data_IF_739979576949
#
_entry.id   IF_739979576949
#
_cell.length_a   1.000
_cell.length_b   1.000
_cell.length_c   1.000
_cell.angle_alpha   90.00
_cell.angle_beta   90.00
_cell.angle_gamma   90.00
#
_symmetry.space_group_name_H-M   'P 1'
#
loop_
_entity.id
_entity.type
_entity.pdbx_description
1 polymer ?
#
# COMPACT_ATOMS: atom_id res chain seq x y z
N UNK A 1 -31.15 -13.97 -14.66
CA UNK A 1 -30.41 -12.90 -15.08
C UNK A 1 -28.46 -13.17 -15.10
N UNK A 2 -28.67 -14.40 -15.51
CA UNK A 2 -27.32 -14.88 -16.04
C UNK A 2 -26.63 -14.75 -17.55
N UNK A 3 -27.44 -14.19 -18.22
CA UNK A 3 -26.44 -13.81 -19.92
C UNK A 3 -25.82 -12.69 -19.87
N UNK A 4 -25.66 -11.68 -19.10
CA UNK A 4 -24.93 -10.56 -19.01
C UNK A 4 -23.67 -11.23 -18.57
N UNK A 5 -23.18 -11.87 -17.46
CA UNK A 5 -21.74 -12.21 -17.15
C UNK A 5 -21.34 -12.94 -18.10
N UNK A 6 -22.26 -14.20 -18.50
CA UNK A 6 -21.71 -15.32 -19.70
C UNK A 6 -21.02 -14.58 -20.77
N UNK A 7 -22.03 -13.07 -21.43
CA UNK A 7 -21.28 -12.66 -22.45
C UNK A 7 -20.08 -11.64 -21.99
N UNK A 8 -19.65 -10.93 -20.70
CA UNK A 8 -18.51 -10.54 -20.43
C UNK A 8 -17.39 -11.36 -20.47
N UNK A 9 -17.57 -12.79 -19.82
CA UNK A 9 -16.46 -14.12 -19.34
C UNK A 9 -15.65 -14.15 -20.85
N UNK A 10 -17.32 -14.65 -21.85
CA UNK A 10 -16.44 -14.72 -23.05
C UNK A 10 -16.07 -13.28 -24.11
N UNK A 11 -16.35 -12.26 -23.83
CA UNK A 11 -15.72 -11.39 -24.50
C UNK A 11 -14.33 -10.97 -24.10
N UNK A 12 -13.95 -11.00 -22.31
CA UNK A 12 -12.50 -10.98 -21.88
C UNK A 12 -11.79 -11.85 -22.04
N UNK A 13 -12.38 -14.05 -22.30
CA UNK A 13 -12.03 -14.71 -22.73
C UNK A 13 -11.12 -14.10 -24.31
N UNK A 14 -11.77 -13.74 -25.04
CA UNK A 14 -11.93 -13.48 -26.51
C UNK A 14 -10.94 -11.94 -26.80
N UNK A 15 -10.97 -11.23 -25.68
CA UNK A 15 -9.36 -10.20 -25.60
C UNK A 15 -8.04 -10.69 -25.30
N UNK A 16 -8.80 -11.64 -24.14
CA UNK A 16 -7.33 -12.16 -23.40
C UNK A 16 -6.64 -13.46 -24.73
N UNK A 17 -7.25 -13.93 -25.50
CA UNK A 17 -6.59 -14.85 -26.53
C UNK A 17 -6.08 -14.03 -27.74
N UNK A 18 -6.77 -12.50 -28.15
CA UNK A 18 -6.48 -11.48 -29.15
C UNK A 18 -5.14 -10.81 -28.50
N UNK A 19 -4.87 -10.59 -26.91
CA UNK A 19 -3.97 -9.50 -27.04
C UNK A 19 -2.69 -10.91 -25.92
N UNK A 20 -2.94 -12.12 -26.65
CA UNK A 20 -1.99 -12.82 -25.60
C UNK A 20 -0.75 -12.82 -26.93
N UNK A 21 -0.47 -12.45 -27.73
CA UNK A 21 1.38 -12.37 -28.27
C UNK A 21 1.72 -11.36 -28.20
N UNK A 22 0.92 -10.34 -27.70
CA UNK A 22 1.31 -9.15 -27.01
C UNK A 22 1.79 -8.55 -25.46
N UNK A 23 0.54 -9.40 -24.98
CA UNK A 23 1.16 -9.53 -23.67
C UNK A 23 2.99 -10.28 -23.43
N UNK A 24 2.72 -11.36 -24.41
CA UNK A 24 4.08 -11.90 -24.13
C UNK A 24 5.39 -11.23 -24.43
N UNK A 25 4.83 -10.49 -25.24
CA UNK A 25 6.24 -9.02 -25.76
C UNK A 25 6.55 -8.48 -24.55
N UNK A 26 5.69 -7.79 -23.67
CA UNK A 26 6.14 -7.31 -22.59
C UNK A 26 6.21 -8.22 -21.58
N UNK A 27 6.14 -9.50 -21.29
CA UNK A 27 6.81 -10.64 -20.01
C UNK A 27 8.23 -9.95 -19.83
N UNK A 28 9.15 -9.92 -21.08
CA UNK A 28 10.29 -9.95 -20.53
C UNK A 28 10.51 -8.72 -19.77
N UNK A 29 9.96 -7.13 -20.54
CA UNK A 29 10.42 -6.38 -19.81
C UNK A 29 10.17 -5.84 -17.98
N UNK A 30 8.36 -6.46 -18.40
CA UNK A 30 7.88 -6.35 -17.10
C UNK A 30 8.48 -7.49 -16.23
N UNK A 31 8.93 -8.68 -16.31
CA UNK A 31 9.57 -9.29 -15.20
C UNK A 31 11.15 -8.58 -14.86
N UNK A 32 11.76 -7.70 -15.66
CA UNK A 32 13.12 -7.40 -15.39
C UNK A 32 12.49 -5.72 -14.57
N UNK A 33 11.36 -5.38 -14.66
CA UNK A 33 10.98 -4.09 -13.97
C UNK A 33 10.28 -5.06 -12.40
N UNK A 34 9.84 -6.07 -12.66
CA UNK A 34 9.28 -6.31 -11.22
C UNK A 34 11.31 -6.94 -10.47
N UNK A 35 11.71 -7.45 -11.31
CA UNK A 35 12.85 -8.01 -10.45
C UNK A 35 14.01 -6.91 -10.19
N UNK A 36 13.95 -5.70 -10.62
CA UNK A 36 14.14 -4.29 -10.35
C UNK A 36 14.20 -3.65 -8.91
N UNK A 37 12.15 -3.73 -9.22
CA UNK A 37 11.70 -3.17 -7.78
C UNK A 37 12.04 -4.48 -7.33
N UNK A 38 11.52 -5.11 -6.98
CA UNK A 38 12.20 -6.38 -6.04
C UNK A 38 13.39 -6.07 -5.48
N UNK A 39 14.45 -5.97 -5.89
CA UNK A 39 15.90 -5.57 -5.59
C UNK A 39 15.81 -4.39 -5.22
N UNK A 40 14.92 -3.95 -5.33
CA UNK A 40 15.23 -2.09 -5.26
C UNK A 40 14.73 -2.21 -3.05
N UNK A 41 13.74 -2.95 -3.05
CA UNK A 41 12.96 -3.26 -2.38
C UNK A 41 13.39 -4.00 -0.54
N UNK A 42 14.77 -4.54 -0.92
CA UNK A 42 15.33 -5.95 -0.24
C UNK A 42 16.73 -4.15 -0.11
N UNK A 43 17.07 -4.06 -0.63
CA UNK A 43 18.11 -2.96 -0.59
C UNK A 43 17.75 -2.06 0.65
N UNK A 44 16.52 -0.94 0.54
CA UNK A 44 15.60 -0.42 1.23
C UNK A 44 15.73 -1.14 2.99
N UNK A 45 15.13 -2.48 2.99
CA UNK A 45 14.88 -2.82 3.80
C UNK A 45 16.14 -3.28 4.31
N UNK A 46 17.16 -3.86 3.86
CA UNK A 46 18.63 -4.17 4.36
C UNK A 46 19.19 -2.74 5.13
N UNK A 47 18.49 -1.64 4.75
CA UNK A 47 19.48 -0.08 5.06
C UNK A 47 18.38 0.02 6.08
N UNK A 48 17.10 0.31 6.17
CA UNK A 48 16.27 0.68 7.38
C UNK A 48 15.78 -0.56 7.73
N UNK A 49 16.04 -1.25 8.77
CA UNK A 49 15.28 -2.08 9.46
C UNK A 49 13.66 -1.98 10.23
N UNK A 50 14.06 -0.35 10.35
CA UNK A 50 12.60 0.05 10.74
C UNK A 50 11.38 -0.23 9.95
N UNK A 51 11.45 -0.39 8.72
CA UNK A 51 10.24 -0.45 7.34
C UNK A 51 10.04 -1.90 7.82
N UNK A 52 10.64 -2.92 8.07
CA UNK A 52 9.94 -4.10 8.75
C UNK A 52 8.82 -3.94 10.07
N UNK A 53 8.78 -2.85 11.20
CA UNK A 53 8.68 -2.68 12.12
C UNK A 53 6.81 -1.88 11.90
N UNK A 54 6.10 -2.98 12.64
CA UNK A 54 4.56 -1.91 12.31
C UNK A 54 4.38 -0.69 13.23
N UNK A 55 3.53 0.07 12.96
CA UNK A 55 3.77 1.31 13.32
C UNK A 55 3.25 1.62 14.86
N UNK A 56 2.70 0.49 15.48
CA UNK A 56 2.35 0.52 16.68
C UNK A 56 3.73 0.08 17.45
N UNK A 57 4.52 -0.66 16.70
CA UNK A 57 5.92 -1.19 17.44
C UNK A 57 6.87 0.36 17.38
N UNK A 58 6.66 0.74 16.17
CA UNK A 58 7.82 2.04 16.20
C UNK A 58 7.63 3.21 16.58
N UNK A 59 6.07 3.45 17.21
CA UNK A 59 5.85 4.35 18.23
C UNK A 59 6.27 3.69 20.00
N UNK A 60 5.93 2.61 20.04
CA UNK A 60 6.29 1.72 21.25
C UNK A 60 8.11 1.81 21.82
N UNK A 61 8.54 0.93 20.43
CA UNK A 61 10.13 1.73 20.80
C UNK A 61 10.72 3.14 20.76
N UNK A 62 10.17 4.19 20.22
CA UNK A 62 10.40 5.52 20.69
C UNK A 62 9.93 5.90 21.55
N UNK A 63 8.84 5.55 22.24
CA UNK A 63 8.28 6.45 23.09
C UNK A 63 9.63 5.44 24.35
N UNK A 64 9.80 4.69 24.37
CA UNK A 64 10.31 3.97 25.82
C UNK A 64 12.25 4.97 25.63
N UNK A 65 12.32 4.47 24.26
CA UNK A 65 13.64 5.29 23.91
C UNK A 65 13.94 6.58 24.30
N UNK A 66 12.72 7.60 24.24
CA UNK A 66 12.62 8.53 24.87
C UNK A 66 12.47 8.80 26.36
N UNK A 67 11.77 7.72 26.65
CA UNK A 67 11.53 7.68 28.20
C UNK A 67 12.58 7.51 29.11
N UNK A 68 13.44 6.48 28.13
CA UNK A 68 14.65 6.49 28.75
C UNK A 68 16.00 7.07 28.74
N UNK A 69 15.97 7.60 28.02
CA UNK A 69 17.35 8.47 27.22
C UNK A 69 17.12 9.76 27.68
N UNK A 70 15.64 10.48 27.63
CA UNK A 70 15.37 11.73 27.83
C UNK A 70 14.81 12.16 29.14
N UNK A 71 13.71 11.46 29.42
CA UNK A 71 12.93 11.56 30.66
C UNK A 71 13.58 11.24 31.62
N UNK A 72 13.55 9.93 32.01
CA UNK A 72 14.22 9.15 33.03
C UNK A 72 15.69 10.14 33.74
N UNK A 73 16.65 10.74 32.67
CA UNK A 73 17.75 10.94 33.42
C UNK A 73 17.20 12.95 33.59
N UNK A 74 16.54 13.73 33.16
CA UNK A 74 15.89 14.57 33.71
C UNK A 74 15.45 14.78 34.51
N UNK A 75 14.28 13.86 34.85
CA UNK A 75 14.13 13.56 35.92
C UNK A 75 14.95 13.49 37.60
N UNK A 76 15.99 12.76 37.61
CA UNK A 76 17.21 12.37 38.54
C UNK A 76 17.66 13.49 38.72
N UNK A 77 18.02 14.21 37.62
CA UNK A 77 18.72 15.66 37.81
C UNK A 77 17.95 16.79 38.42
N UNK A 78 16.69 16.44 38.25
CA UNK A 78 15.89 17.72 38.59
C UNK A 78 15.73 17.07 40.43
N UNK A 79 15.77 16.15 40.95
CA UNK A 79 15.86 16.26 42.32
C UNK A 79 16.60 16.17 42.90
N UNK A 80 18.05 16.21 42.75
CA UNK A 80 19.78 15.95 43.56
C UNK A 80 20.22 17.81 43.43
N UNK A 81 19.84 18.48 42.76
CA UNK A 81 20.58 19.75 43.13
C UNK A 81 19.29 20.61 42.50
N UNK A 82 19.27 21.47 43.58
CA UNK A 82 18.31 22.58 43.45
C UNK A 82 18.08 23.90 43.08
N UNK A 83 19.65 24.31 42.62
CA UNK A 83 20.43 25.76 42.83
C UNK A 83 21.18 25.19 41.31
N UNK A 84 21.81 24.39 41.04
CA UNK A 84 22.42 23.69 39.59
C UNK A 84 21.40 23.16 38.71
N UNK A 85 20.32 22.74 39.28
CA UNK A 85 19.40 22.20 38.29
C UNK A 85 18.14 22.94 37.53
N UNK A 86 18.40 24.40 38.31
CA UNK A 86 17.43 24.98 37.17
C UNK A 86 18.20 25.72 36.06
N UNK A 87 19.53 25.73 36.00
CA UNK A 87 20.09 26.25 35.04
C UNK A 87 20.19 24.75 33.95
N UNK A 88 20.58 23.61 34.71
CA UNK A 88 20.15 22.49 33.71
C UNK A 88 19.42 22.45 33.48
N UNK A 89 17.82 21.81 33.77
CA UNK A 89 16.62 22.06 33.55
C UNK A 89 16.43 22.80 32.35
N UNK A 90 16.85 24.58 32.31
CA UNK A 90 16.59 25.31 31.32
C UNK A 90 17.02 24.62 30.33
N UNK A 91 18.96 24.07 30.36
CA UNK A 91 19.31 24.24 29.60
C UNK A 91 18.46 22.94 28.45
N UNK A 92 17.87 21.50 29.67
CA UNK A 92 17.08 20.61 29.28
C UNK A 92 15.69 21.55 28.24
N UNK A 93 15.60 22.19 28.68
CA UNK A 93 14.18 22.66 28.25
C UNK A 93 14.60 23.39 26.96
N UNK A 94 15.55 24.27 26.49
CA UNK A 94 15.98 24.31 25.14
C UNK A 94 16.18 23.42 24.14
N UNK A 95 17.14 22.92 24.49
CA UNK A 95 17.49 21.26 23.95
C UNK A 95 16.37 20.91 23.50
N UNK A 96 15.35 20.72 24.26
CA UNK A 96 14.03 19.72 23.51
C UNK A 96 13.52 20.62 22.72
N UNK A 97 13.31 22.37 22.90
CA UNK A 97 12.40 23.20 22.67
C UNK A 97 13.83 23.41 20.91
N UNK A 98 14.49 23.31 20.68
CA UNK A 98 14.97 23.17 19.94
C UNK A 98 14.82 21.42 18.97
N UNK A 99 15.07 20.69 19.12
CA UNK A 99 14.78 19.79 18.85
C UNK A 99 13.20 19.53 17.94
N UNK A 100 12.48 20.09 18.94
CA UNK A 100 11.10 20.33 18.12
C UNK A 100 11.28 21.15 17.16
N UNK A 101 11.81 22.82 17.15
CA UNK A 101 11.79 23.05 16.02
C UNK A 101 12.67 22.57 14.62
N UNK A 102 13.61 21.69 14.38
CA UNK A 102 14.35 20.95 13.84
C UNK A 102 13.63 19.99 13.47
N UNK A 103 12.25 19.19 14.18
CA UNK A 103 11.54 18.42 14.04
C UNK A 103 10.68 19.04 13.28
N UNK A 104 10.03 19.96 13.42
CA UNK A 104 9.27 20.78 12.98
C UNK A 104 9.27 21.24 11.14
N UNK A 105 10.73 21.54 11.23
CA UNK A 105 11.16 21.77 9.64
C UNK A 105 11.05 20.70 8.90
N UNK A 106 11.76 19.52 9.77
CA UNK A 106 11.72 18.26 8.70
C UNK A 106 9.95 17.57 8.27
N UNK A 107 9.14 17.73 9.43
CA UNK A 107 7.35 17.85 8.86
C UNK A 107 7.30 18.85 7.69
N UNK A 108 7.36 20.06 7.59
CA UNK A 108 7.31 21.25 6.87
C UNK A 108 7.98 20.51 5.34
N UNK A 109 9.18 19.82 5.36
CA UNK A 109 9.99 19.63 4.14
C UNK A 109 9.31 18.08 3.39
N UNK A 110 9.14 17.12 4.29
CA UNK A 110 8.30 15.58 3.99
C UNK A 110 6.71 15.59 3.91
N UNK A 111 5.98 16.53 4.78
CA UNK A 111 4.86 17.02 5.30
C UNK A 111 4.74 18.03 4.60
N UNK A 112 4.74 18.71 3.37
CA UNK A 112 3.80 19.80 3.37
C UNK A 112 2.45 19.74 3.51
N UNK A 113 1.97 20.78 4.08
CA UNK A 113 0.08 21.17 4.31
C UNK A 113 -0.07 22.24 3.01
N UNK A 114 -1.18 22.04 3.21
CA UNK A 114 -1.73 23.36 2.04
C UNK A 114 -1.52 24.90 2.26
N UNK A 115 -1.41 25.76 1.95
CA UNK A 115 -0.37 26.83 1.98
C UNK A 115 -1.75 28.01 3.03
N UNK A 116 -2.81 27.28 3.28
CA UNK A 116 -3.88 27.88 3.86
C UNK A 116 -3.39 27.82 5.24
N UNK A 117 -2.74 26.77 5.98
CA UNK A 117 -2.53 26.10 7.28
C UNK A 117 -1.79 26.87 7.70
N UNK A 118 -0.44 27.71 6.98
CA UNK A 118 0.86 28.50 7.64
C UNK A 118 0.19 29.68 8.58
N UNK A 119 -0.67 30.02 8.51
CA UNK A 119 -1.51 31.58 9.13
C UNK A 119 -2.25 31.12 10.47
N UNK A 120 -2.43 30.16 10.84
CA UNK A 120 -2.87 29.90 12.47
C UNK A 120 -2.17 29.46 13.44
N UNK A 121 -1.13 29.27 13.12
CA UNK A 121 0.23 28.88 14.12
C UNK A 121 0.45 30.05 14.88
N UNK A 122 1.21 30.97 14.32
CA UNK A 122 2.01 32.22 14.70
C UNK A 122 1.27 33.07 15.75
N UNK A 123 -0.02 32.57 16.14
CA UNK A 123 -0.66 33.82 16.83
C UNK A 123 -0.82 33.61 18.63
N UNK A 124 -0.23 32.51 19.25
CA UNK A 124 -0.15 32.35 20.62
C UNK A 124 1.52 32.45 21.02
N UNK A 125 2.08 33.16 21.02
CA UNK A 125 3.61 33.20 21.33
C UNK A 125 3.52 34.31 22.00
N UNK A 126 2.47 34.84 22.62
CA UNK A 126 2.64 36.28 23.52
C UNK A 126 2.10 36.49 24.81
N UNK A 127 2.44 35.68 25.59
CA UNK A 127 2.16 34.98 26.91
C UNK A 127 3.26 35.10 27.96
N UNK A 128 3.47 35.81 29.26
CA UNK A 128 4.50 35.59 29.78
C UNK A 128 4.35 33.95 30.93
N UNK A 129 4.33 33.02 29.74
CA UNK A 129 4.64 31.82 30.46
C UNK A 129 5.86 31.55 30.76
N UNK A 130 6.02 30.26 31.85
CA UNK A 130 6.91 29.80 32.16
C UNK A 130 7.96 29.14 31.09
N UNK A 131 8.85 28.99 30.74
CA UNK A 131 9.96 28.25 29.47
C UNK A 131 9.69 27.13 29.37
N UNK A 132 9.43 26.01 30.41
CA UNK A 132 9.12 24.51 30.22
C UNK A 132 7.39 24.70 29.88
N UNK A 133 6.82 25.97 30.34
CA UNK A 133 5.29 25.30 29.65
C UNK A 133 5.11 25.86 28.04
N UNK A 134 5.73 26.69 27.83
CA UNK A 134 6.22 27.11 26.58
C UNK A 134 6.84 25.97 25.42
N UNK A 135 7.56 24.79 25.91
CA UNK A 135 8.12 23.82 25.09
C UNK A 135 6.97 22.84 24.95
N UNK A 136 6.54 22.80 25.88
CA UNK A 136 5.20 21.73 26.36
C UNK A 136 4.08 22.02 25.54
N UNK A 137 3.62 23.69 25.20
CA UNK A 137 3.10 23.88 24.31
C UNK A 137 3.27 23.70 23.07
N UNK A 138 4.64 23.61 22.73
CA UNK A 138 5.46 23.74 21.01
C UNK A 138 5.21 22.16 20.53
N UNK A 139 5.37 21.31 21.65
CA UNK A 139 5.29 19.71 21.63
C UNK A 139 4.22 19.81 20.95
N UNK A 140 2.90 19.96 21.90
CA UNK A 140 1.45 19.44 21.79
C UNK A 140 1.38 20.54 20.34
N UNK A 141 1.29 21.12 19.90
CA UNK A 141 1.47 22.09 18.24
C UNK A 141 1.39 21.08 17.43
N UNK A 142 3.15 20.84 17.68
CA UNK A 142 3.89 20.08 16.92
C UNK A 142 3.49 18.25 16.53
N UNK A 143 2.87 17.83 17.38
CA UNK A 143 1.96 16.34 17.70
C UNK A 143 0.73 16.92 16.69
N UNK A 144 -0.42 18.17 16.77
CA UNK A 144 -1.22 18.15 16.05
C UNK A 144 -1.06 18.07 14.98
N UNK A 145 0.18 19.19 14.63
CA UNK A 145 0.27 19.68 12.94
C UNK A 145 0.54 18.01 12.43
N UNK A 146 1.88 17.28 12.88
CA UNK A 146 1.55 16.06 12.32
C UNK A 146 0.76 15.03 11.71
N UNK A 147 -0.40 14.79 13.04
CA UNK A 147 -1.65 13.82 13.23
C UNK A 147 -2.40 14.51 12.12
N UNK A 148 -2.51 16.03 12.40
CA UNK A 148 -3.83 16.67 10.46
C UNK A 148 -2.85 16.51 9.54
N UNK A 149 -1.80 16.52 9.05
CA UNK A 149 -1.07 16.31 7.91
C UNK A 149 -0.91 14.93 7.13
N UNK A 150 -0.31 13.84 8.18
CA UNK A 150 -0.61 12.80 7.45
C UNK A 150 -1.74 12.36 7.23
N UNK A 151 -2.78 12.64 8.55
CA UNK A 151 -4.30 12.10 7.98
C UNK A 151 -4.88 12.67 6.37
N UNK A 152 -4.48 14.44 6.51
CA UNK A 152 -5.41 14.57 5.16
C UNK A 152 -4.23 14.57 4.08
N UNK A 153 -2.98 14.19 4.16
CA UNK A 153 -2.48 12.97 2.31
C UNK A 153 -2.57 11.73 2.65
N UNK A 154 -3.03 11.04 3.35
CA UNK A 154 -3.65 10.07 2.77
C UNK A 154 -4.56 9.32 2.87
N UNK A 155 -5.77 10.15 3.39
CA UNK A 155 -6.89 10.51 2.64
C UNK A 155 -6.87 11.13 1.61
N UNK A 156 -6.14 12.26 0.99
CA UNK A 156 -6.22 12.74 -0.16
C UNK A 156 -5.81 11.96 -1.30
N UNK A 157 -4.74 11.39 -1.15
CA UNK A 157 -3.97 10.01 -1.64
C UNK A 157 -5.37 8.71 -2.43
N UNK A 158 -5.91 8.51 -1.24
CA UNK A 158 -6.59 7.59 -1.18
C UNK A 158 -8.07 7.89 -2.28
N UNK A 159 -8.50 8.90 -1.88
CA UNK A 159 -9.37 9.83 -2.86
C UNK A 159 -8.77 10.22 -4.00
N UNK A 160 -7.40 10.40 -4.71
CA UNK A 160 -6.58 10.09 -6.02
C UNK A 160 -6.80 8.90 -6.78
N UNK A 161 -6.36 7.95 -6.06
CA UNK A 161 -6.28 6.41 -6.26
C UNK A 161 -7.75 5.64 -6.63
N UNK A 162 -8.87 6.47 -5.88
CA UNK A 162 -10.34 6.28 -6.32
C UNK A 162 -10.87 6.89 -7.14
N UNK A 163 -10.39 8.05 -7.70
CA UNK A 163 -10.76 8.71 -9.09
C UNK A 163 -10.18 8.34 -9.77
N UNK A 164 -8.88 8.17 -9.68
CA UNK A 164 -8.23 7.61 -10.77
C UNK A 164 -8.78 6.10 -11.58
N UNK A 165 -9.33 5.27 -10.73
CA UNK A 165 -9.92 4.08 -10.79
C UNK A 165 -11.24 4.69 -11.25
N UNK A 166 -11.51 5.43 -11.48
CA UNK A 166 -13.40 5.82 -11.89
C UNK A 166 -13.59 5.77 -13.98
N UNK A 167 -12.02 6.70 -13.90
CA UNK A 167 -11.63 7.17 -15.33
C UNK A 167 -10.82 6.08 -16.16
N UNK A 168 -10.26 5.00 -15.67
CA UNK A 168 -9.57 3.52 -15.48
C UNK A 168 -11.05 2.70 -15.90
N UNK A 169 -12.36 2.53 -15.55
CA UNK A 169 -13.49 2.12 -16.08
C UNK A 169 -14.24 2.11 -17.00
N UNK A 170 -14.40 4.39 -17.24
CA UNK A 170 -14.75 4.41 -18.27
C UNK A 170 -13.73 3.93 -19.77
N UNK A 171 -12.59 3.82 -19.38
CA UNK A 171 -11.40 3.42 -20.91
C UNK A 171 -12.09 2.12 -20.91
N UNK A 172 -12.07 1.56 -20.13
CA UNK A 172 -12.24 -0.08 -20.60
C UNK A 172 -13.56 -0.48 -20.79
N UNK A 173 -14.77 0.33 -20.74
CA UNK A 173 -15.95 0.93 -21.32
C UNK A 173 -16.10 1.14 -22.95
N UNK A 174 -15.39 2.15 -22.69
CA UNK A 174 -15.15 2.37 -24.21
C UNK A 174 -14.55 1.68 -25.33
N UNK A 175 -13.35 0.99 -24.63
CA UNK A 175 -12.93 0.15 -25.74
C UNK A 175 -13.60 -0.98 -26.19
N UNK A 176 -14.63 -1.47 -25.37
CA UNK A 176 -15.79 -3.07 -25.44
C UNK A 176 -16.37 -2.17 -26.43
N UNK A 177 -17.33 -0.87 -26.19
CA UNK A 177 -17.82 -0.46 -27.08
C UNK A 177 -17.09 -0.53 -28.44
N UNK A 178 -16.00 -0.50 -28.60
CA UNK A 178 -15.22 0.17 -30.24
C UNK A 178 -15.16 -1.38 -30.61
N UNK A 179 -14.92 -2.43 -29.89
CA UNK A 179 -14.62 -3.85 -30.34
C UNK A 179 -16.07 -4.39 -30.82
N UNK A 180 -17.39 -3.91 -30.53
CA UNK A 180 -18.77 -4.28 -30.72
C UNK A 180 -19.42 -3.64 -31.85
N UNK A 181 -18.44 -2.25 -31.94
CA UNK A 181 -18.65 -1.55 -33.47
C UNK A 181 -18.02 -2.23 -34.49
N UNK A 182 -16.67 -2.48 -34.10
CA UNK A 182 -15.72 -3.24 -35.18
C UNK A 182 -16.09 -4.45 -35.60
N UNK A 183 -16.92 -5.61 -34.60
CA UNK A 183 -17.12 -6.68 -35.42
C UNK A 183 -18.36 -6.43 -35.80
N UNK A 184 -19.39 -5.25 -35.78
CA UNK A 184 -20.63 -5.02 -36.17
C UNK A 184 -20.29 -4.22 -37.80
N UNK A 185 -19.03 -4.11 -37.83
CA UNK A 185 -18.76 -3.31 -39.36
C UNK A 185 -18.00 -4.65 -40.35
N UNK A 186 -17.13 -4.93 -39.33
CA UNK A 186 -16.35 -6.22 -40.11
C UNK A 186 -17.39 -7.39 -41.18
N UNK A 187 -18.49 -7.34 -40.88
CA UNK A 187 -19.77 -8.64 -41.37
C UNK A 187 -19.39 -9.34 -40.94
N UNK A 188 -20.31 -10.12 -40.15
CA UNK A 188 -20.53 -12.00 -40.04
C UNK A 188 -19.24 -11.99 -40.66
N UNK A 189 -18.61 -13.12 -39.68
CA UNK A 189 -18.14 -14.74 -40.48
C UNK A 189 -18.40 -15.90 -40.45
N UNK A 190 -18.95 -16.01 -41.97
CA UNK A 190 -19.92 -17.44 -42.25
C UNK A 190 -19.32 -18.47 -41.34
N UNK A 191 -20.26 -19.18 -41.07
CA UNK A 191 -20.61 -20.77 -40.11
C UNK A 191 -19.84 -21.77 -40.86
N UNK A 192 -18.75 -22.60 -40.39
CA UNK A 192 -17.56 -22.92 -40.70
C UNK A 192 -18.42 -24.44 -40.69
N UNK A 193 -18.43 -25.33 -42.15
CA UNK A 193 -18.97 -26.47 -42.67
C UNK A 193 -18.50 -27.55 -41.08
N UNK A 194 -18.82 -28.12 -40.46
CA UNK A 194 -18.87 -29.13 -39.99
C UNK A 194 -18.68 -30.77 -40.65
N UNK A 195 -17.04 -31.38 -40.78
CA UNK A 195 -16.95 -32.50 -41.31
C UNK A 195 -17.59 -33.49 -40.94
N UNK A 196 -18.27 -34.33 -41.38
CA UNK A 196 -18.84 -35.19 -41.41
C UNK A 196 -17.96 -37.06 -40.82
N UNK A 197 -18.16 -37.06 -39.69
CA UNK A 197 -17.55 -38.23 -39.42
C UNK A 197 -18.15 -39.67 -39.96
N UNK A 198 -16.98 -40.15 -40.50
CA UNK A 198 -17.31 -41.71 -40.85
C UNK A 198 -17.10 -42.72 -39.75
N UNK A 199 -18.28 -43.00 -39.69
CA UNK A 199 -19.21 -44.60 -39.40
C UNK A 199 -17.74 -45.88 -39.51
N UNK A 200 -17.46 -45.81 -38.02
CA UNK A 200 -16.55 -47.24 -37.99
C UNK A 200 -17.08 -47.92 -36.72
N UNK A 201 -17.60 -49.83 -37.78
CA UNK A 201 -18.06 -50.86 -37.07
C UNK A 201 -17.36 -51.13 -35.90
N UNK A 202 -18.05 -51.32 -35.23
CA UNK A 202 -17.35 -52.29 -33.65
C UNK A 202 -18.07 -53.82 -33.95
N UNK A 203 -16.76 -54.67 -33.58
CA UNK A 203 -16.86 -56.27 -33.64
C UNK A 203 -16.37 -56.25 -32.53
N UNK A 204 -17.04 -56.66 -31.37
CA UNK A 204 -16.76 -57.42 -30.37
C UNK A 204 -17.56 -58.63 -30.17
N UNK A 205 -16.76 -59.74 -30.10
CA UNK A 205 -17.21 -61.09 -29.44
C UNK A 205 -16.23 -61.88 -28.95
N UNK A 206 -16.11 -61.59 -27.27
CA UNK A 206 -15.64 -62.79 -27.37
C UNK A 206 -15.47 -62.93 -25.41
N UNK A 207 -16.63 -63.70 -24.60
CA UNK A 207 -16.06 -64.60 -23.49
C UNK A 207 -16.22 -63.89 -21.75
N UNK A 208 -16.65 -64.92 -21.29
CA UNK A 208 -17.61 -64.94 -20.19
C UNK A 208 -16.08 -65.24 -18.96
N UNK A 209 -16.62 -64.28 -17.68
CA UNK A 209 -16.95 -64.67 -16.22
C UNK A 209 -16.24 -66.12 -16.06
N UNK A 210 -15.28 -65.84 -15.16
CA UNK A 210 -14.56 -66.67 -13.80
C UNK A 210 -13.86 -65.84 -12.91
N UNK A 211 -14.44 -65.54 -11.60
CA UNK A 211 -14.45 -66.15 -10.61
C UNK A 211 -12.92 -66.29 -9.55
N UNK A 212 -13.25 -65.93 -8.75
CA UNK A 212 -12.68 -65.96 -7.29
C UNK A 212 -11.44 -65.27 -6.83
N UNK A 213 -11.06 -64.20 -6.02
CA UNK A 213 -10.25 -63.28 -4.94
C UNK A 213 -8.87 -64.23 -4.71
N UNK A 214 -7.84 -63.49 -4.08
CA UNK A 214 -7.14 -64.31 -3.10
C UNK A 214 -6.55 -62.68 -2.19
N UNK A 215 -7.33 -62.49 -1.10
CA UNK A 215 -6.87 -61.95 0.32
C UNK A 215 -5.26 -62.61 0.92
N UNK A 216 -4.08 -61.49 0.86
CA UNK A 216 -3.27 -61.98 1.86
C UNK A 216 -2.88 -61.05 2.27
N UNK A 217 -2.79 -60.85 3.59
CA UNK A 217 -2.54 -59.56 4.97
C UNK A 217 -2.03 -60.68 6.07
N UNK A 218 -0.94 -60.65 6.62
CA UNK A 218 -0.32 -61.54 7.76
C UNK A 218 -0.25 -60.21 9.01
N UNK A 219 -1.11 -60.56 9.83
CA UNK A 219 -0.82 -60.74 11.22
C UNK A 219 -2.04 -60.80 11.89
#
# INVERSE_FOLDING_TARGET
MNWSLDTAEQSLAIATTTARPAIFAFNGPITTIDQLLCKGIDIVEQRVPAVHLPPHLMYLNTREYVNENIVKPVLKRAGSVKQIGSQAANAAVDRLNNALTVADKYVDRYLPGDPVDKSIDEASLTEPVSKATRTIKHGARFSRKIQKRLTQRTSAEARALKEQGAECIHVLLYVAELEKFATLLAGRPSPQKVPRMRNQQNHYNHMSVTSSPPVNGIE
#
